data_IF_484166474633
#
_entry.id   IF_484166474633
#
_cell.length_a   1.000
_cell.length_b   1.000
_cell.length_c   1.000
_cell.angle_alpha   90.00
_cell.angle_beta   90.00
_cell.angle_gamma   90.00
#
_symmetry.space_group_name_H-M   'P 1'
#
loop_
_entity.id
_entity.type
_entity.pdbx_description
1 polymer ?
#
# COMPACT_ATOMS: atom_id res chain seq x y z
N UNK A 1 5.98 -54.38 10.95
CA UNK A 1 6.89 -54.27 10.41
C UNK A 1 7.70 -53.47 9.48
N UNK A 2 8.45 -52.36 10.23
CA UNK A 2 8.16 -51.48 9.35
C UNK A 2 8.72 -51.50 7.99
N UNK A 3 8.22 -51.03 6.95
CA UNK A 3 8.12 -50.79 5.46
C UNK A 3 10.18 -50.32 5.03
N UNK A 4 11.03 -50.76 5.19
CA UNK A 4 12.55 -50.60 4.60
C UNK A 4 12.43 -49.33 4.14
N UNK A 5 12.99 -48.42 4.55
CA UNK A 5 12.89 -47.15 4.11
C UNK A 5 13.85 -47.17 2.74
N UNK A 6 13.13 -46.57 1.62
CA UNK A 6 13.58 -47.11 0.00
C UNK A 6 13.45 -45.66 -0.42
N UNK A 7 15.00 -45.80 -1.43
CA UNK A 7 14.98 -44.43 -2.25
C UNK A 7 15.07 -45.16 -3.64
N UNK A 8 14.28 -45.23 -4.93
CA UNK A 8 14.12 -45.34 -5.96
C UNK A 8 14.34 -44.03 -7.02
N UNK A 9 14.85 -44.36 -7.60
CA UNK A 9 15.69 -43.68 -8.88
C UNK A 9 15.58 -44.10 -10.35
N UNK A 10 14.67 -43.20 -11.32
CA UNK A 10 14.87 -44.07 -12.44
C UNK A 10 15.29 -42.64 -13.54
N UNK A 11 16.27 -42.61 -14.21
CA UNK A 11 17.24 -42.08 -14.63
C UNK A 11 17.61 -42.07 -16.42
N UNK A 12 17.24 -41.39 -17.21
CA UNK A 12 17.73 -40.82 -18.20
C UNK A 12 19.16 -39.89 -18.74
N UNK A 13 19.73 -39.50 -20.01
CA UNK A 13 20.75 -38.87 -20.21
C UNK A 13 20.42 -37.61 -19.55
N UNK A 14 19.12 -36.88 -18.89
CA UNK A 14 18.74 -35.31 -18.68
C UNK A 14 17.49 -35.30 -17.86
N UNK A 15 16.91 -36.50 -17.61
CA UNK A 15 16.06 -36.28 -16.59
C UNK A 15 16.35 -37.58 -15.30
N UNK A 16 16.05 -37.02 -14.17
CA UNK A 16 15.85 -38.15 -12.83
C UNK A 16 14.78 -37.58 -12.59
N UNK A 17 14.18 -38.85 -12.11
CA UNK A 17 12.89 -38.68 -11.14
C UNK A 17 13.49 -39.42 -9.92
N UNK A 18 13.17 -39.57 -8.53
CA UNK A 18 13.25 -39.79 -7.47
C UNK A 18 12.07 -40.03 -6.87
N UNK A 19 11.76 -41.26 -6.34
CA UNK A 19 10.51 -41.22 -5.12
C UNK A 19 11.38 -41.61 -3.79
N UNK A 20 11.54 -40.99 -2.71
CA UNK A 20 12.17 -41.48 -1.77
C UNK A 20 11.12 -41.23 0.03
N UNK A 21 11.21 -42.37 0.91
CA UNK A 21 11.07 -41.75 2.48
C UNK A 21 11.95 -41.86 3.16
N UNK A 22 13.18 -42.21 2.68
CA UNK A 22 14.46 -41.59 3.81
C UNK A 22 14.61 -40.34 4.16
N UNK A 23 15.11 -40.37 5.14
CA UNK A 23 15.92 -39.27 6.12
C UNK A 23 15.28 -37.64 5.46
N UNK A 24 16.16 -36.77 4.75
CA UNK A 24 15.94 -35.18 3.90
C UNK A 24 15.37 -35.54 2.70
N UNK A 25 15.30 -36.78 2.05
CA UNK A 25 14.41 -36.25 1.14
C UNK A 25 13.64 -37.34 0.74
N UNK A 26 12.96 -36.84 2.02
CA UNK A 26 10.87 -37.50 1.77
C UNK A 26 10.28 -37.16 0.24
N UNK A 27 9.77 -37.34 -0.21
CA UNK A 27 8.65 -37.37 -1.01
C UNK A 27 9.21 -37.37 -2.73
N UNK A 28 9.15 -36.67 -3.46
CA UNK A 28 9.23 -36.95 -5.34
C UNK A 28 9.84 -35.67 -5.36
N UNK A 29 11.20 -35.66 -6.40
CA UNK A 29 11.61 -34.72 -6.95
C UNK A 29 11.95 -35.22 -8.69
N UNK A 30 11.75 -34.31 -9.37
CA UNK A 30 12.20 -34.69 -10.92
C UNK A 30 12.84 -33.52 -11.32
N UNK A 31 14.17 -33.60 -11.86
CA UNK A 31 14.71 -32.98 -12.50
C UNK A 31 15.07 -33.43 -13.79
N UNK A 32 14.99 -32.16 -14.56
CA UNK A 32 15.14 -32.52 -15.99
C UNK A 32 16.86 -31.06 -16.22
N UNK A 33 17.77 -31.48 -16.68
CA UNK A 33 19.44 -31.17 -16.71
C UNK A 33 19.52 -31.46 -18.64
N UNK A 34 21.06 -30.84 -18.61
CA UNK A 34 21.67 -31.32 -19.62
C UNK A 34 21.47 -32.53 -20.13
N UNK A 35 21.35 -33.09 -21.35
CA UNK A 35 20.59 -32.19 -22.41
C UNK A 35 19.72 -32.14 -22.99
N UNK A 36 19.12 -32.19 -22.29
CA UNK A 36 17.81 -32.22 -22.52
C UNK A 36 17.07 -30.54 -22.46
N UNK A 37 17.77 -29.44 -21.53
CA UNK A 37 17.32 -28.75 -21.31
C UNK A 37 18.66 -27.75 -20.94
N UNK A 38 18.93 -26.41 -21.59
CA UNK A 38 20.40 -25.65 -21.34
C UNK A 38 20.18 -25.62 -19.87
N UNK A 39 19.46 -24.95 -18.98
CA UNK A 39 18.33 -24.31 -17.74
C UNK A 39 18.16 -25.36 -16.90
N UNK A 40 18.87 -26.23 -15.91
CA UNK A 40 17.70 -27.14 -15.01
C UNK A 40 16.63 -26.74 -14.76
N UNK A 41 15.85 -27.48 -14.81
CA UNK A 41 14.42 -27.32 -13.90
C UNK A 41 14.31 -28.60 -12.66
N UNK A 42 13.64 -28.33 -11.94
CA UNK A 42 13.34 -29.28 -10.76
C UNK A 42 11.84 -28.86 -9.90
N UNK A 43 11.15 -29.89 -10.12
CA UNK A 43 10.18 -30.14 -9.30
C UNK A 43 10.37 -30.78 -8.10
N UNK A 44 9.87 -30.34 -7.08
CA UNK A 44 9.91 -31.31 -5.42
C UNK A 44 8.08 -31.35 -5.07
N UNK A 45 7.58 -32.55 -4.59
CA UNK A 45 6.81 -32.36 -3.64
C UNK A 45 7.73 -33.09 -2.17
N UNK A 46 7.24 -32.53 -1.45
CA UNK A 46 7.66 -33.06 -0.10
C UNK A 46 7.22 -32.79 1.11
N UNK A 47 7.43 -32.50 2.55
CA UNK A 47 7.00 -32.30 3.68
C UNK A 47 6.59 -31.05 3.81
N UNK A 48 7.51 -29.99 3.29
CA UNK A 48 7.41 -28.18 3.12
C UNK A 48 6.44 -28.21 2.02
N UNK A 49 6.27 -28.90 1.20
CA UNK A 49 4.78 -28.60 0.06
C UNK A 49 5.77 -29.07 -1.20
N UNK A 50 5.03 -28.25 -1.91
CA UNK A 50 4.95 -28.16 -3.79
C UNK A 50 6.20 -27.02 -3.87
N UNK A 51 7.51 -27.09 -4.72
CA UNK A 51 8.29 -26.08 -5.11
C UNK A 51 8.41 -26.60 -6.86
N UNK A 52 8.21 -25.44 -7.61
CA UNK A 52 8.82 -25.40 -8.77
C UNK A 52 10.14 -24.38 -9.12
N UNK A 53 11.02 -24.87 -9.78
CA UNK A 53 12.41 -24.17 -9.75
C UNK A 53 12.88 -24.43 -11.45
N UNK A 54 13.45 -23.19 -11.81
CA UNK A 54 14.18 -22.88 -12.75
C UNK A 54 15.37 -22.11 -12.80
N UNK A 55 16.72 -23.34 -12.62
CA UNK A 55 18.31 -22.89 -12.66
C UNK A 55 18.34 -22.32 -10.98
N UNK A 56 17.85 -23.08 -10.28
CA UNK A 56 17.88 -22.04 -8.62
C UNK A 56 17.32 -21.07 -8.61
N UNK A 57 16.42 -20.59 -9.08
CA UNK A 57 15.17 -19.80 -8.94
C UNK A 57 13.81 -20.32 -8.93
N UNK A 58 13.77 -20.34 -7.77
CA UNK A 58 12.19 -20.70 -7.36
C UNK A 58 11.02 -19.81 -8.24
N UNK A 59 9.91 -20.51 -9.11
CA UNK A 59 8.93 -19.74 -10.02
C UNK A 59 7.78 -19.45 -9.35
N UNK A 60 7.84 -20.73 -8.65
CA UNK A 60 6.51 -20.81 -7.78
C UNK A 60 6.60 -22.08 -5.97
N UNK A 61 6.20 -21.81 -4.92
CA UNK A 61 6.12 -22.35 -4.53
C UNK A 61 4.90 -21.94 -3.48
N UNK A 62 4.33 -23.92 -2.92
CA UNK A 62 2.99 -23.71 -2.48
C UNK A 62 3.59 -24.72 -1.23
N UNK A 63 3.05 -23.94 -0.01
CA UNK A 63 3.30 -24.28 1.48
C UNK A 63 1.80 -24.31 2.38
N UNK A 64 1.83 -24.64 3.52
CA UNK A 64 0.68 -25.01 4.58
C UNK A 64 0.29 -23.01 4.60
N UNK A 65 1.75 -22.17 4.85
CA UNK A 65 1.34 -20.83 4.84
C UNK A 65 1.50 -19.66 3.94
N UNK A 66 1.90 -20.58 2.43
CA UNK A 66 1.92 -19.33 1.46
C UNK A 66 1.92 -20.26 -0.01
N UNK A 67 1.15 -19.47 -1.02
CA UNK A 67 1.37 -19.54 -1.96
C UNK A 67 2.04 -17.97 -2.66
N UNK A 68 3.70 -18.78 -3.19
CA UNK A 68 4.58 -17.76 -3.70
C UNK A 68 4.86 -17.81 -5.03
N UNK A 69 4.71 -16.53 -5.89
CA UNK A 69 5.14 -16.93 -7.54
C UNK A 69 6.57 -15.77 -7.75
N UNK A 70 7.46 -16.26 -7.99
CA UNK A 70 9.09 -15.46 -7.53
C UNK A 70 9.85 -15.41 -9.19
N UNK A 71 9.73 -14.49 -9.62
CA UNK A 71 10.87 -14.23 -10.73
C UNK A 71 12.28 -13.21 -10.45
N UNK A 72 13.10 -13.42 -10.16
CA UNK A 72 14.30 -12.59 -9.29
C UNK A 72 13.76 -11.69 -8.24
N UNK A 73 13.72 -10.57 -8.60
CA UNK A 73 13.34 -9.26 -7.60
C UNK A 73 11.64 -9.13 -7.74
N UNK A 74 11.04 -9.87 -8.61
CA UNK A 74 9.49 -9.77 -8.33
C UNK A 74 8.54 -10.53 -7.82
N UNK A 75 8.00 -10.86 -6.56
CA UNK A 75 7.08 -11.84 -6.07
C UNK A 75 5.74 -10.96 -5.50
N UNK A 76 5.01 -12.29 -6.03
CA UNK A 76 3.37 -12.40 -6.11
C UNK A 76 3.23 -13.70 -4.47
N UNK A 77 2.71 -12.79 -3.75
CA UNK A 77 2.73 -13.59 -2.17
C UNK A 77 1.19 -13.97 -2.25
N UNK A 78 0.51 -15.07 -1.43
CA UNK A 78 -0.57 -15.38 -1.10
C UNK A 78 -0.40 -15.64 0.23
N UNK A 79 -0.82 -15.41 1.12
CA UNK A 79 -0.78 -16.03 2.86
C UNK A 79 -1.58 -15.47 3.85
N UNK A 80 -1.62 -16.44 4.95
CA UNK A 80 -3.12 -16.46 5.86
C UNK A 80 -3.65 -15.19 5.63
N UNK A 81 -2.80 -14.08 6.74
CA UNK A 81 -2.96 -12.88 6.60
C UNK A 81 -3.20 -11.76 5.56
N UNK A 82 -2.74 -11.78 4.49
CA UNK A 82 -2.00 -10.81 3.50
C UNK A 82 -1.95 -11.05 2.06
N UNK A 83 -2.21 -10.48 1.13
CA UNK A 83 -1.84 -10.59 -0.21
C UNK A 83 -0.81 -9.52 -0.66
N UNK A 84 0.25 -9.96 -1.20
CA UNK A 84 1.24 -8.98 -1.65
C UNK A 84 1.67 -9.40 -3.03
N UNK A 85 2.42 -8.28 -3.56
CA UNK A 85 2.63 -8.15 -4.99
C UNK A 85 4.09 -7.06 -4.34
N UNK A 86 5.01 -7.74 -4.73
CA UNK A 86 6.23 -6.80 -4.67
C UNK A 86 7.39 -6.82 -5.72
N UNK A 87 8.07 -5.92 -6.46
CA UNK A 87 9.28 -5.67 -7.00
C UNK A 87 9.93 -4.20 -6.61
N UNK A 88 11.02 -5.08 -6.16
CA UNK A 88 12.23 -4.03 -5.52
C UNK A 88 11.35 -2.96 -4.50
N UNK A 89 11.52 -1.67 -4.31
CA UNK A 89 10.92 -0.99 -3.53
C UNK A 89 9.12 -0.43 -3.99
N UNK A 90 8.56 -1.13 -5.01
CA UNK A 90 7.62 -0.81 -5.17
C UNK A 90 6.80 -2.44 -4.55
N UNK A 91 5.40 -2.01 -3.59
CA UNK A 91 5.09 -2.95 -2.77
C UNK A 91 3.34 -2.65 -3.00
N UNK A 92 2.15 -3.51 -3.19
CA UNK A 92 0.52 -3.30 -3.31
C UNK A 92 0.49 -4.86 -2.03
N UNK A 93 -0.47 -4.04 -1.16
CA UNK A 93 -0.20 -5.40 0.06
C UNK A 93 -2.16 -5.22 0.51
N UNK A 94 -2.38 -6.24 -0.04
CA UNK A 94 -3.67 -5.92 0.92
C UNK A 94 -3.77 -6.56 2.48
N UNK A 95 -4.33 -6.54 3.11
CA UNK A 95 -4.81 -7.10 4.77
C UNK A 95 -6.10 -7.35 5.07
N UNK A 96 -6.11 -7.50 6.18
CA UNK A 96 -7.67 -7.31 6.95
C UNK A 96 -8.33 -5.78 7.00
N UNK A 97 -7.17 -5.13 7.18
CA UNK A 97 -7.63 -3.47 7.81
C UNK A 97 -7.49 -2.39 6.10
N UNK A 98 -6.83 -2.86 5.40
CA UNK A 98 -6.80 -1.99 4.34
C UNK A 98 -5.90 -2.64 3.21
N UNK A 99 -6.05 -1.85 1.89
CA UNK A 99 -5.20 -2.27 0.91
C UNK A 99 -3.93 -1.05 0.85
N UNK A 100 -2.74 -1.40 0.60
CA UNK A 100 -1.61 -0.37 0.84
C UNK A 100 -0.81 -0.61 -0.58
N UNK A 101 -0.17 0.79 -0.83
CA UNK A 101 0.19 0.65 -2.07
C UNK A 101 1.70 1.97 -1.89
N UNK A 102 2.95 1.00 -2.23
CA UNK A 102 4.38 2.05 -1.48
C UNK A 102 4.62 2.07 -3.07
N UNK A 103 5.53 3.08 -3.40
CA UNK A 103 7.21 3.14 -3.87
C UNK A 103 7.92 3.75 -3.29
N UNK A 104 9.34 3.96 -3.56
CA UNK A 104 10.14 4.47 -2.76
C UNK A 104 10.18 5.82 -2.05
N UNK A 105 9.02 6.91 -2.53
CA UNK A 105 8.61 7.93 -1.91
C UNK A 105 7.42 8.47 -1.68
N UNK A 106 6.64 7.46 -2.43
CA UNK A 106 4.80 7.78 -1.83
C UNK A 106 3.99 6.83 -1.53
N UNK A 107 2.87 6.82 -1.09
CA UNK A 107 2.39 5.82 -0.65
C UNK A 107 0.63 6.17 -0.99
N UNK A 108 -0.14 5.09 -0.95
CA UNK A 108 -1.19 5.47 -1.33
C UNK A 108 -1.76 4.25 0.17
N UNK A 109 -2.53 4.75 0.96
CA UNK A 109 -3.50 3.45 1.31
C UNK A 109 -5.24 4.15 1.35
N UNK A 110 -6.25 2.72 1.28
CA UNK A 110 -7.40 2.65 1.30
C UNK A 110 -7.28 1.79 3.20
N UNK A 111 -7.90 2.54 4.00
CA UNK A 111 -8.11 1.75 5.40
C UNK A 111 -9.52 1.86 5.50
N UNK A 112 -10.02 1.39 6.58
CA UNK A 112 -11.54 1.31 7.22
C UNK A 112 -12.08 3.03 7.77
N UNK A 113 -11.58 4.13 7.87
CA UNK A 113 -11.86 4.89 8.34
C UNK A 113 -10.93 6.48 7.39
N UNK A 114 -10.26 5.78 6.55
CA UNK A 114 -9.81 6.84 5.17
C UNK A 114 -9.17 6.62 4.22
N UNK A 115 -9.51 7.82 3.57
CA UNK A 115 -8.52 7.33 2.21
C UNK A 115 -7.28 8.29 2.48
N UNK A 116 -6.09 7.71 2.04
CA UNK A 116 -5.23 8.40 1.71
C UNK A 116 -4.24 8.74 0.67
N UNK A 117 -3.56 9.38 0.28
CA UNK A 117 -2.29 9.46 -0.68
C UNK A 117 -1.60 10.43 0.10
N UNK A 118 0.20 10.56 -0.19
CA UNK A 118 1.36 10.85 0.23
C UNK A 118 2.36 10.66 -0.12
N UNK A 119 3.11 11.74 -0.30
CA UNK A 119 4.22 12.04 -0.69
C UNK A 119 4.76 13.12 0.05
N UNK A 120 5.78 13.09 0.98
CA UNK A 120 6.26 14.22 1.90
C UNK A 120 6.72 15.39 0.79
N UNK A 121 6.43 16.44 0.99
CA UNK A 121 5.32 17.30 1.89
C UNK A 121 4.04 17.01 1.68
N UNK A 122 3.22 17.04 0.78
CA UNK A 122 2.01 16.88 0.19
C UNK A 122 1.33 15.45 0.90
N UNK A 123 0.32 15.64 1.11
CA UNK A 123 -0.44 14.60 1.76
C UNK A 123 -2.13 15.26 1.22
N UNK A 124 -3.07 14.03 0.61
CA UNK A 124 -4.18 14.22 0.65
C UNK A 124 -4.98 12.99 1.82
N UNK A 125 -6.21 13.82 1.99
CA UNK A 125 -7.14 12.75 3.37
C UNK A 125 -8.18 12.62 2.92
N UNK A 126 -9.35 12.04 3.02
CA UNK A 126 -10.54 11.88 2.62
C UNK A 126 -10.80 10.88 4.12
N UNK A 127 -11.50 11.47 5.12
CA UNK A 127 -11.95 10.69 6.15
C UNK A 127 -13.56 10.58 6.46
N UNK A 128 -14.15 10.45 7.53
CA UNK A 128 -15.78 10.43 7.70
C UNK A 128 -15.96 12.21 8.21
N UNK A 129 -14.92 13.32 8.44
CA UNK A 129 -14.74 14.35 9.04
C UNK A 129 -14.68 15.29 7.67
N UNK A 130 -14.09 14.55 6.81
CA UNK A 130 -14.24 15.78 5.57
C UNK A 130 -12.68 15.27 5.02
N UNK A 131 -12.58 16.39 3.67
CA UNK A 131 -10.98 16.01 2.96
C UNK A 131 -9.95 17.46 3.75
N UNK A 132 -8.56 16.48 3.42
CA UNK A 132 -8.12 17.19 4.00
C UNK A 132 -6.56 17.44 2.66
N UNK A 133 -6.26 18.55 2.43
CA UNK A 133 -5.31 18.25 1.14
C UNK A 133 -3.82 19.39 2.46
N UNK A 134 -2.81 18.58 2.24
CA UNK A 134 -1.56 19.45 3.22
C UNK A 134 -0.67 19.12 2.04
N UNK A 135 0.20 20.68 2.20
CA UNK A 135 1.48 20.39 1.46
C UNK A 135 2.14 21.70 2.05
N UNK A 136 2.82 21.31 3.11
CA UNK A 136 3.54 22.47 4.09
C UNK A 136 4.31 23.71 3.85
N UNK A 137 3.97 24.84 3.57
CA UNK A 137 3.20 25.75 4.41
C UNK A 137 1.75 25.55 3.68
N UNK A 138 0.85 25.39 2.48
CA UNK A 138 -0.12 25.17 2.32
C UNK A 138 -0.94 24.15 2.97
N UNK A 139 -2.11 24.86 3.48
CA UNK A 139 -3.21 23.46 3.88
C UNK A 139 -4.57 23.74 2.78
N UNK A 140 -5.66 22.70 2.73
CA UNK A 140 -6.73 23.56 2.34
C UNK A 140 -7.74 21.76 2.81
N UNK A 141 -8.79 22.18 3.25
CA UNK A 141 -9.70 21.48 4.62
C UNK A 141 -11.03 21.49 4.20
N UNK A 142 -11.97 21.05 3.71
CA UNK A 142 -13.31 20.57 3.83
C UNK A 142 -14.01 19.53 4.89
N UNK A 143 -14.86 20.56 5.55
CA UNK A 143 -15.26 19.47 6.97
C UNK A 143 -16.93 19.87 6.91
N UNK A 144 -17.74 19.61 7.66
CA UNK A 144 -19.06 19.94 7.76
C UNK A 144 -19.37 21.67 8.68
N UNK A 145 -17.86 21.65 9.28
CA UNK A 145 -17.94 23.21 9.90
C UNK A 145 -17.87 24.02 8.89
N UNK A 146 -16.73 23.69 7.80
CA UNK A 146 -16.81 24.78 6.77
C UNK A 146 -15.48 24.34 5.82
N UNK A 147 -15.32 25.35 5.17
CA UNK A 147 -13.59 25.11 3.94
C UNK A 147 -13.16 26.09 4.42
N UNK A 148 -11.63 25.72 4.88
CA UNK A 148 -10.69 27.09 5.03
C UNK A 148 -9.37 26.24 4.26
N UNK A 149 -8.87 27.70 3.38
CA UNK A 149 -7.52 27.16 2.88
C UNK A 149 -6.10 27.94 3.51
N UNK A 150 -5.20 27.55 3.61
CA UNK A 150 -4.08 28.73 4.11
C UNK A 150 -2.78 28.33 3.92
N UNK A 151 -2.08 29.41 4.01
CA UNK A 151 -0.95 29.28 3.73
C UNK A 151 -0.10 30.62 4.56
N UNK A 152 0.19 30.45 5.58
CA UNK A 152 1.00 30.96 6.60
C UNK A 152 1.41 32.13 6.05
N UNK A 153 1.25 33.77 6.25
CA UNK A 153 0.12 34.11 7.23
C UNK A 153 -0.98 34.04 6.58
N UNK A 154 -1.25 33.83 5.53
CA UNK A 154 -2.87 33.75 5.20
C UNK A 154 -3.78 32.71 5.21
N UNK A 155 -5.21 33.19 5.27
CA UNK A 155 -6.27 32.28 5.25
C UNK A 155 -7.37 32.89 4.83
N UNK A 156 -8.14 31.56 3.99
CA UNK A 156 -9.47 31.91 3.53
C UNK A 156 -10.31 30.59 4.44
N UNK A 157 -11.38 31.64 4.93
CA UNK A 157 -12.33 30.66 5.60
C UNK A 157 -13.95 31.11 5.29
N UNK A 158 -14.90 29.59 5.26
CA UNK A 158 -16.27 29.88 4.57
C UNK A 158 -16.64 28.93 6.39
N UNK A 159 -17.23 29.49 7.29
CA UNK A 159 -17.57 28.94 8.40
C UNK A 159 -18.69 30.03 8.93
N UNK A 160 -19.35 29.32 10.20
CA UNK A 160 -20.42 29.80 10.32
C UNK A 160 -19.87 30.80 11.84
N UNK A 161 -20.27 32.26 11.64
CA UNK A 161 -19.59 33.01 12.69
C UNK A 161 -19.70 33.05 14.55
N UNK A 162 -19.57 33.26 15.31
CA UNK A 162 -19.55 32.75 16.34
C UNK A 162 -20.58 34.08 17.16
N UNK A 163 -21.33 34.50 16.36
CA UNK A 163 -22.40 35.77 16.96
C UNK A 163 -23.53 35.68 17.18
N UNK A 164 -24.11 34.72 18.10
CA UNK A 164 -25.28 34.91 19.05
C UNK A 164 -26.72 35.02 18.53
N UNK A 165 -26.74 35.09 16.93
CA UNK A 165 -28.31 35.05 16.52
C UNK A 165 -28.29 34.37 15.18
N UNK A 166 -28.30 33.20 14.81
CA UNK A 166 -28.40 32.50 13.64
C UNK A 166 -27.25 31.89 13.25
N UNK A 167 -27.03 30.52 13.00
CA UNK A 167 -26.07 29.86 12.23
C UNK A 167 -25.56 30.34 11.01
N UNK A 168 -25.04 31.61 11.02
CA UNK A 168 -24.93 32.28 9.43
C UNK A 168 -23.65 31.74 9.15
N UNK A 169 -23.05 31.43 8.15
CA UNK A 169 -21.95 30.90 7.04
C UNK A 169 -21.62 32.62 6.54
N UNK A 170 -20.44 32.98 7.07
CA UNK A 170 -19.85 33.93 6.71
C UNK A 170 -18.36 34.07 5.76
N UNK A 171 -18.07 34.60 5.16
CA UNK A 171 -16.70 34.59 4.45
C UNK A 171 -15.60 35.50 5.41
N UNK A 172 -14.47 35.00 5.55
CA UNK A 172 -13.19 35.47 6.38
C UNK A 172 -11.74 35.65 5.38
N UNK A 173 -11.54 36.41 4.81
CA UNK A 173 -9.94 36.21 4.29
C UNK A 173 -9.15 37.02 5.24
N UNK A 174 -7.86 36.64 5.56
CA UNK A 174 -6.98 37.12 6.60
C UNK A 174 -5.41 36.87 5.76
N UNK A 175 -4.85 38.28 6.19
CA UNK A 175 -2.90 38.10 5.25
C UNK A 175 -2.55 39.03 6.82
N UNK A 176 -2.34 38.05 8.01
CA UNK A 176 -1.41 38.88 8.60
C UNK A 176 -2.31 39.16 9.48
N UNK A 177 -2.35 41.05 10.04
CA UNK A 177 -3.02 41.72 10.60
C UNK A 177 -4.13 41.81 9.92
N UNK A 178 -4.22 42.09 8.13
CA UNK A 178 -5.12 42.49 7.36
C UNK A 178 -6.66 41.76 7.21
N UNK A 179 -7.72 42.16 7.40
CA UNK A 179 -8.47 40.82 7.42
C UNK A 179 -9.77 41.60 6.28
N UNK A 180 -10.73 40.85 5.99
CA UNK A 180 -12.14 41.12 5.42
C UNK A 180 -12.93 40.08 5.67
N UNK A 181 -13.88 40.05 6.25
CA UNK A 181 -14.95 39.73 6.47
C UNK A 181 -16.29 40.10 5.85
N UNK A 182 -17.05 38.83 5.37
CA UNK A 182 -18.20 38.95 4.96
C UNK A 182 -19.23 38.62 5.53
N UNK A 183 -20.44 39.09 5.97
CA UNK A 183 -21.68 38.16 6.74
C UNK A 183 -22.64 39.03 5.67
N UNK A 184 -23.88 37.98 5.89
CA UNK A 184 -25.09 38.67 5.31
C UNK A 184 -25.31 40.22 5.54
N UNK A 185 -24.82 40.57 6.40
CA UNK A 185 -25.90 41.40 7.27
C UNK A 185 -24.61 42.68 7.14
N UNK A 186 -23.27 42.58 7.00
CA UNK A 186 -22.19 43.34 6.64
C UNK A 186 -20.66 42.71 5.90
N UNK A 187 -19.82 44.06 5.76
CA UNK A 187 -18.58 43.82 5.07
C UNK A 187 -18.21 44.62 6.04
N UNK A 188 -17.06 43.90 6.38
CA UNK A 188 -15.86 44.70 7.42
C UNK A 188 -15.14 44.67 7.04
N UNK A 189 -13.85 45.32 6.77
CA UNK A 189 -12.70 45.94 6.23
C UNK A 189 -11.83 46.39 7.75
N UNK A 190 -10.21 45.10 7.76
CA UNK A 190 -9.70 45.52 9.13
C UNK A 190 -10.17 46.22 9.94
N UNK A 191 -11.62 45.52 10.52
CA UNK A 191 -12.28 45.81 11.83
C UNK A 191 -12.64 47.16 11.72
N UNK A 192 -13.21 47.97 10.55
CA UNK A 192 -13.62 49.18 10.55
C UNK A 192 -12.48 49.77 9.70
N UNK A 193 -11.57 49.98 9.78
CA UNK A 193 -10.90 50.95 8.86
C UNK A 193 -10.62 50.45 7.57
N UNK A 194 -11.18 51.12 7.10
CA UNK A 194 -10.98 51.16 5.37
C UNK A 194 -9.69 52.00 5.19
N UNK A 195 -8.62 51.39 4.71
CA UNK A 195 -7.45 51.38 4.39
C UNK A 195 -8.00 52.22 2.77
N UNK A 196 -7.75 53.10 1.81
CA UNK A 196 -7.77 53.13 0.94
C UNK A 196 -5.99 53.85 0.06
N UNK A 197 -5.67 53.17 -0.25
CA UNK A 197 -3.79 53.88 -0.43
C UNK A 197 -4.05 54.04 -2.01
#
# INVERSE_FOLDING_TARGET
MLDPEKVQVFKTDGITFTLSNFGTTKGLTIEVAKPVVSNPLTLVFDDNGIEINNNSKTIAKLTGETIELSNDASTVTLAVDNIQIKEDAVEIKLTKDSIDLKNSSSTGKLAKDSIQLSKSPAVIKLSSSGVEINNSPAAAKLSSSGIELSNSPATVKLAPWPLGHATRTGIELSNGAANVKLSPASVNINNGALEVI
#
